data_IF_151777725545
#
_entry.id   IF_151777725545
#
_cell.length_a   1.000
_cell.length_b   1.000
_cell.length_c   1.000
_cell.angle_alpha   90.00
_cell.angle_beta   90.00
_cell.angle_gamma   90.00
#
_symmetry.space_group_name_H-M   'P 1'
#
loop_
_entity.id
_entity.type
_entity.pdbx_description
1 polymer ?
#
# COMPACT_ATOMS: atom_id res chain seq x y z
N UNK A 1 12.44 3.80 15.03
CA UNK A 1 12.71 4.32 14.30
C UNK A 1 14.14 3.85 13.98
N UNK A 2 14.65 3.08 13.55
CA UNK A 2 16.40 2.34 12.67
C UNK A 2 17.02 3.42 12.04
N UNK A 3 17.82 4.22 12.86
CA UNK A 3 18.43 5.00 12.72
C UNK A 3 19.99 4.63 11.53
N UNK A 4 19.79 3.53 10.85
CA UNK A 4 20.45 2.97 9.96
C UNK A 4 19.51 2.99 8.66
N UNK A 5 18.70 3.22 8.72
CA UNK A 5 17.64 3.71 7.37
C UNK A 5 17.69 5.33 7.32
N UNK A 6 17.48 6.14 8.26
CA UNK A 6 17.96 7.43 8.30
C UNK A 6 18.85 7.59 7.87
N UNK A 7 20.17 6.79 8.32
CA UNK A 7 21.97 7.68 7.94
C UNK A 7 21.25 7.09 6.38
N UNK A 8 21.03 5.95 5.52
CA UNK A 8 20.91 5.70 4.42
C UNK A 8 20.27 7.08 3.71
N UNK A 9 19.24 7.52 3.89
CA UNK A 9 18.08 8.50 3.35
C UNK A 9 19.21 9.72 3.56
N UNK A 10 20.17 10.47 4.39
CA UNK A 10 20.70 11.33 4.68
C UNK A 10 21.87 11.80 3.86
N UNK A 11 22.38 10.21 3.78
CA UNK A 11 23.67 10.10 2.93
C UNK A 11 23.43 9.90 1.48
N UNK A 12 22.22 9.57 1.06
CA UNK A 12 22.01 9.54 -0.55
C UNK A 12 21.58 10.69 -0.91
N UNK A 13 21.16 11.55 -0.09
CA UNK A 13 20.43 12.84 -0.55
C UNK A 13 21.67 13.82 -0.65
N UNK A 14 22.49 13.19 0.46
CA UNK A 14 24.07 14.02 0.77
C UNK A 14 24.83 13.97 -0.63
N UNK A 15 24.61 12.92 -1.00
CA UNK A 15 25.83 11.98 -2.32
C UNK A 15 24.63 12.64 -3.26
N UNK A 16 23.72 12.75 -3.34
CA UNK A 16 23.18 12.98 -4.78
C UNK A 16 22.70 14.45 -5.25
N UNK A 17 23.06 15.21 -3.58
CA UNK A 17 23.15 16.55 -3.66
C UNK A 17 24.54 16.91 -4.52
N UNK A 18 25.60 15.94 -3.79
CA UNK A 18 27.06 16.42 -4.20
C UNK A 18 27.44 15.88 -6.06
N UNK A 19 26.71 14.87 -6.03
CA UNK A 19 26.64 14.42 -7.91
C UNK A 19 25.82 15.53 -8.89
N UNK A 20 24.77 16.37 -8.35
CA UNK A 20 24.30 17.09 -8.67
C UNK A 20 25.03 18.69 -9.02
N UNK A 21 25.93 18.98 -7.73
CA UNK A 21 27.38 19.77 -7.80
C UNK A 21 27.91 19.83 -8.77
N UNK A 22 28.37 18.88 -9.00
CA UNK A 22 29.81 17.67 -9.94
C UNK A 22 29.55 17.77 -11.34
N UNK A 23 28.22 17.98 -11.63
CA UNK A 23 27.56 18.09 -13.07
C UNK A 23 27.67 19.04 -13.15
N UNK A 24 27.03 19.77 -12.98
CA UNK A 24 26.92 21.42 -12.97
C UNK A 24 28.77 22.21 -13.40
N UNK A 25 29.52 21.34 -12.53
CA UNK A 25 30.98 21.90 -12.97
C UNK A 25 31.58 21.38 -14.15
N UNK A 26 31.14 20.16 -14.88
CA UNK A 26 31.48 20.37 -16.29
C UNK A 26 32.18 18.62 -16.15
N UNK A 27 32.69 18.09 -14.99
CA UNK A 27 33.29 16.94 -14.66
C UNK A 27 32.50 15.38 -15.13
N UNK A 28 32.99 14.73 -16.24
CA UNK A 28 32.54 13.39 -16.73
C UNK A 28 32.57 12.50 -15.91
N UNK A 29 31.58 12.35 -15.14
CA UNK A 29 31.46 11.71 -13.74
C UNK A 29 31.19 9.78 -14.32
N UNK A 30 32.32 9.42 -14.24
CA UNK A 30 32.37 7.74 -14.29
C UNK A 30 31.86 7.22 -12.82
N UNK A 31 30.08 6.68 -13.45
CA UNK A 31 29.72 6.25 -12.08
C UNK A 31 27.91 5.79 -12.36
N UNK A 32 27.66 6.82 -13.24
CA UNK A 32 26.08 6.90 -13.34
C UNK A 32 25.62 5.51 -13.85
N UNK A 33 26.04 4.89 -14.19
CA UNK A 33 25.04 3.43 -15.11
C UNK A 33 24.83 2.57 -13.52
N UNK A 34 26.12 2.60 -12.70
CA UNK A 34 25.99 2.09 -11.47
C UNK A 34 24.69 2.85 -10.47
N UNK A 35 25.06 3.74 -10.13
CA UNK A 35 23.97 4.76 -9.50
C UNK A 35 22.51 4.47 -10.10
N UNK A 36 22.13 4.63 -10.80
CA UNK A 36 20.97 4.64 -12.02
C UNK A 36 20.58 3.30 -11.85
N UNK A 37 21.30 2.19 -11.52
CA UNK A 37 20.72 0.67 -11.34
C UNK A 37 21.04 0.99 -9.51
N UNK A 38 21.16 1.24 -8.76
CA UNK A 38 21.20 1.29 -7.41
C UNK A 38 19.71 1.81 -7.39
N UNK A 39 19.35 2.97 -7.88
CA UNK A 39 18.22 3.55 -6.90
C UNK A 39 17.50 2.87 -7.81
N UNK A 40 17.12 2.54 -8.69
CA UNK A 40 16.46 1.41 -9.89
C UNK A 40 16.06 0.36 -8.63
N UNK A 41 17.08 0.62 -7.84
CA UNK A 41 17.14 -0.78 -6.84
C UNK A 41 16.05 -0.38 -5.68
N UNK A 42 15.81 0.59 -5.53
CA UNK A 42 15.58 1.48 -4.32
C UNK A 42 13.57 2.13 -5.04
N UNK A 43 13.50 1.77 -6.03
CA UNK A 43 12.46 2.46 -6.98
C UNK A 43 11.20 1.39 -5.79
N UNK A 44 10.82 2.06 -5.16
CA UNK A 44 9.00 2.03 -4.46
C UNK A 44 8.38 3.40 -5.44
N UNK A 45 7.03 2.11 -5.95
CA UNK A 45 6.03 2.90 -6.40
C UNK A 45 4.74 3.05 -5.41
N UNK A 46 3.97 3.94 -6.16
CA UNK A 46 2.35 3.86 -5.29
C UNK A 46 1.27 3.67 -6.29
N UNK A 47 0.60 3.09 -5.84
CA UNK A 47 -0.88 2.84 -6.73
C UNK A 47 -1.98 3.50 -5.50
N UNK A 48 -3.29 3.42 -5.98
CA UNK A 48 -4.31 4.08 -5.66
C UNK A 48 -5.41 3.31 -5.87
N UNK A 49 -6.34 3.09 -4.70
CA UNK A 49 -7.25 1.98 -5.70
C UNK A 49 -8.83 2.04 -4.44
N UNK A 50 -9.96 2.50 -4.88
CA UNK A 50 -10.70 2.13 -4.21
C UNK A 50 -11.66 0.67 -4.87
N UNK A 51 -11.76 0.49 -3.87
CA UNK A 51 -12.43 -1.24 -4.08
C UNK A 51 -14.13 -1.81 -3.21
N UNK A 52 -14.87 -0.66 -3.15
CA UNK A 52 -15.20 -1.04 -2.20
C UNK A 52 -14.72 -0.19 -0.33
N UNK A 53 -15.51 -1.18 0.71
CA UNK A 53 -14.55 -0.82 2.02
C UNK A 53 -13.75 -1.04 2.05
N UNK A 54 -12.33 0.12 2.13
CA UNK A 54 -10.93 0.03 2.41
C UNK A 54 -10.39 -0.82 3.60
N UNK A 55 -10.89 -1.37 4.42
CA UNK A 55 -10.60 -2.74 5.46
C UNK A 55 -10.44 -3.66 4.59
N UNK A 56 -10.76 -4.00 3.32
CA UNK A 56 -10.10 -4.85 2.56
C UNK A 56 -8.54 -4.40 2.50
N UNK A 57 -7.66 -3.53 2.54
CA UNK A 57 -6.67 -3.63 2.24
C UNK A 57 -5.29 -4.48 2.63
N UNK A 58 -6.09 -5.03 3.41
CA UNK A 58 -4.73 -6.36 4.22
C UNK A 58 -4.93 -7.02 2.90
N UNK A 59 -5.65 -7.17 1.98
CA UNK A 59 -5.85 -8.40 0.95
C UNK A 59 -4.65 -7.80 -0.15
N UNK A 60 -4.27 -6.70 -0.40
CA UNK A 60 -3.30 -6.50 -0.93
C UNK A 60 -1.98 -6.60 -0.13
N UNK A 61 -2.01 -6.17 0.69
CA UNK A 61 -0.63 -6.65 1.80
C UNK A 61 -0.29 -8.16 1.92
N UNK A 62 -1.10 -8.82 1.27
CA UNK A 62 -0.83 -10.01 1.16
C UNK A 62 0.26 -10.45 0.41
N UNK A 63 0.36 -9.45 -0.68
CA UNK A 63 1.36 -9.78 -2.04
C UNK A 63 2.55 -9.56 -1.52
N UNK A 64 3.45 -10.42 -2.11
CA UNK A 64 4.66 -9.98 -2.12
C UNK A 64 5.36 -8.85 -3.09
N UNK A 65 6.21 -7.93 -2.49
CA UNK A 65 6.28 -6.63 -3.24
C UNK A 65 5.26 -5.74 -2.62
N UNK A 66 4.41 -5.67 -2.49
CA UNK A 66 3.69 -4.64 -0.94
C UNK A 66 4.15 -4.18 -0.13
N UNK A 67 4.63 -3.69 0.31
CA UNK A 67 5.38 -2.84 1.52
C UNK A 67 4.70 -2.32 2.57
N UNK A 68 3.74 -1.61 2.04
CA UNK A 68 2.82 -0.64 3.09
C UNK A 68 1.70 -0.51 2.19
N UNK A 69 0.54 -0.56 3.20
CA UNK A 69 -0.83 0.33 2.84
C UNK A 69 -1.14 1.28 3.58
N UNK A 70 -2.27 2.05 2.97
CA UNK A 70 -3.14 3.18 4.14
C UNK A 70 -3.93 3.32 3.74
N UNK A 71 -5.11 3.76 4.19
CA UNK A 71 -6.27 3.75 4.08
C UNK A 71 -6.86 5.52 3.96
N UNK A 72 -7.84 5.84 2.95
CA UNK A 72 -7.87 7.22 3.08
C UNK A 72 -9.28 7.87 2.02
N UNK A 73 -9.43 8.96 1.83
CA UNK A 73 -10.45 9.26 0.66
C UNK A 73 -9.59 10.46 -0.13
N UNK A 74 -10.15 9.73 -1.73
CA UNK A 74 -9.65 10.50 -2.66
C UNK A 74 -10.94 10.40 -4.06
N UNK A 75 -10.48 11.08 -5.17
CA UNK A 75 -11.63 11.08 -6.44
C UNK A 75 -12.88 11.91 -6.00
N UNK A 76 -12.70 13.01 -5.24
CA UNK A 76 -13.49 13.79 -5.04
C UNK A 76 -12.85 15.29 -5.23
N UNK A 77 -13.39 16.40 -5.30
CA UNK A 77 -12.91 17.41 -5.33
C UNK A 77 -13.03 18.43 -4.10
N UNK A 78 -13.99 18.24 -2.88
CA UNK A 78 -13.97 18.82 -1.93
C UNK A 78 -12.73 18.82 -0.84
N UNK A 79 -12.48 20.06 -0.39
CA UNK A 79 -11.40 19.78 0.55
C UNK A 79 -11.41 19.36 1.61
N UNK A 80 -10.73 18.54 2.62
CA UNK A 80 -10.85 18.04 4.32
C UNK A 80 -11.93 17.23 4.30
N UNK A 81 -12.12 15.97 3.62
CA UNK A 81 -13.07 14.53 4.28
C UNK A 81 -12.78 14.11 5.42
N UNK A 82 -13.95 13.61 5.88
CA UNK A 82 -13.98 12.48 7.43
C UNK A 82 -14.62 11.67 7.01
N UNK A 83 -14.84 10.73 7.58
CA UNK A 83 -15.74 9.45 7.55
C UNK A 83 -17.01 9.45 7.83
N UNK A 84 -17.07 10.51 8.79
CA UNK A 84 -18.72 11.81 9.17
C UNK A 84 -19.17 12.21 7.64
N UNK A 85 -18.22 12.70 7.06
CA UNK A 85 -18.79 13.75 5.73
C UNK A 85 -17.58 13.51 5.01
N UNK A 86 -17.95 12.47 3.84
CA UNK A 86 -16.77 12.21 3.19
C UNK A 86 -17.03 12.82 1.70
N UNK A 87 -17.90 13.24 1.68
CA UNK A 87 -18.39 14.30 0.41
C UNK A 87 -18.50 13.86 -0.90
N UNK A 88 -17.82 14.33 -1.66
CA UNK A 88 -17.54 13.26 -3.27
C UNK A 88 -16.34 12.57 -3.09
N UNK A 89 -15.38 12.21 -1.81
CA UNK A 89 -14.95 11.49 -2.20
C UNK A 89 -14.88 9.57 -2.01
N UNK A 90 -14.19 8.88 -2.79
CA UNK A 90 -14.57 7.80 -2.64
C UNK A 90 -13.03 6.61 -1.35
N UNK A 91 -13.58 6.00 -0.27
CA UNK A 91 -12.69 5.22 0.03
C UNK A 91 -11.33 4.87 -0.66
N UNK A 92 -10.51 4.79 -0.59
CA UNK A 92 -8.90 4.31 -1.55
C UNK A 92 -8.42 3.91 -0.39
N UNK A 93 -7.41 2.87 -0.98
CA UNK A 93 -6.14 2.19 -0.19
C UNK A 93 -5.15 2.66 -1.56
N UNK A 94 -3.99 3.38 -0.77
CA UNK A 94 -3.14 3.54 -0.82
C UNK A 94 -2.38 2.45 -0.54
N UNK A 95 -1.11 1.95 -1.52
CA UNK A 95 0.06 1.17 -1.99
C UNK A 95 0.88 1.28 -1.59
N UNK A 96 2.23 1.30 -1.32
CA UNK A 96 3.55 1.29 -1.83
C UNK A 96 4.03 0.15 -1.77
N UNK A 97 5.19 -0.34 -3.28
CA UNK A 97 5.02 -1.86 -3.52
C UNK A 97 6.86 -1.44 -4.11
N UNK A 98 7.40 -2.55 -3.98
CA UNK A 98 8.58 -2.64 -4.57
C UNK A 98 8.60 -3.15 -6.46
N UNK A 99 8.80 -2.21 -7.51
CA UNK A 99 8.50 -2.49 -8.92
C UNK A 99 9.36 -3.67 -9.23
N UNK A 100 10.33 -4.32 -8.51
CA UNK A 100 11.14 -5.25 -9.06
C UNK A 100 10.70 -6.60 -8.62
N UNK A 101 9.64 -6.42 -7.48
CA UNK A 101 8.59 -7.60 -6.85
C UNK A 101 7.13 -7.94 -7.51
N UNK A 102 6.41 -6.93 -7.65
CA UNK A 102 5.34 -6.69 -7.96
C UNK A 102 5.16 -5.46 -9.30
N UNK A 103 4.76 -5.62 -10.09
CA UNK A 103 3.98 -4.88 -11.09
C UNK A 103 2.98 -4.10 -10.92
N UNK A 104 2.47 -2.66 -11.48
CA UNK A 104 1.39 -2.41 -11.28
C UNK A 104 -0.10 -3.08 -12.10
N UNK A 105 0.82 -3.71 -13.42
CA UNK A 105 -0.07 -4.37 -13.92
C UNK A 105 -0.49 -5.80 -13.11
N UNK A 106 0.42 -6.02 -12.46
CA UNK A 106 -0.07 -7.32 -11.48
C UNK A 106 -0.87 -6.97 -10.20
N UNK A 107 -0.49 -5.22 -9.85
CA UNK A 107 -1.70 -4.89 -9.06
C UNK A 107 -3.29 -4.91 -9.82
N UNK A 108 -3.03 -3.80 -10.96
CA UNK A 108 -4.60 -4.38 -12.01
C UNK A 108 -5.45 -5.66 -11.98
N UNK A 109 -4.35 -6.49 -12.26
CA UNK A 109 -5.11 -7.37 -11.96
C UNK A 109 -5.62 -8.10 -10.97
N UNK A 110 -5.22 -7.78 -9.55
CA UNK A 110 -5.45 -8.36 -8.71
C UNK A 110 -6.78 -7.68 -8.01
N UNK A 111 -6.57 -6.37 -8.64
CA UNK A 111 -8.02 -5.29 -7.85
C UNK A 111 -8.59 -6.02 -8.81
N UNK A 112 -8.54 -6.31 -10.27
CA UNK A 112 -10.10 -6.91 -10.85
C UNK A 112 -10.65 -8.16 -10.49
N UNK A 113 -9.94 -8.56 -9.78
CA UNK A 113 -10.36 -10.70 -9.31
C UNK A 113 -10.41 -10.15 -7.98
N UNK A 114 -10.23 -9.04 -7.11
CA UNK A 114 -10.65 -8.86 -5.46
C UNK A 114 -12.28 -7.78 -5.25
N UNK A 115 -12.72 -7.75 -5.85
CA UNK A 115 -14.35 -7.13 -6.36
C UNK A 115 -15.24 -7.12 -7.35
N UNK A 116 -16.20 -7.29 -6.94
CA UNK A 116 -17.18 -7.02 -8.67
C UNK A 116 -17.18 -5.44 -8.91
N UNK A 117 -16.54 -5.49 -10.22
CA UNK A 117 -16.44 -3.55 -10.94
C UNK A 117 -18.04 -3.78 -11.50
N UNK A 118 -18.83 -4.34 -11.72
CA UNK A 118 -20.53 -4.37 -12.09
C UNK A 118 -21.18 -4.04 -11.26
N UNK A 119 -21.22 -3.90 -10.58
CA UNK A 119 -22.46 -3.45 -8.88
C UNK A 119 -22.07 -2.12 -9.15
N UNK A 120 -23.28 -1.43 -9.15
CA UNK A 120 -23.38 0.33 -8.86
C UNK A 120 -23.11 0.26 -7.16
N UNK A 121 -22.55 0.93 -6.96
CA UNK A 121 -22.33 1.65 -5.65
C UNK A 121 -22.23 3.06 -5.28
N UNK A 122 -22.50 3.77 -4.38
CA UNK A 122 -22.62 4.98 -3.79
C UNK A 122 -21.02 5.42 -4.01
N UNK A 123 -20.60 6.39 -4.17
CA UNK A 123 -19.36 7.60 -4.05
C UNK A 123 -18.38 7.29 -3.64
N UNK A 124 -18.85 7.40 -1.85
CA UNK A 124 -17.99 6.24 -0.91
C UNK A 124 -17.16 4.98 -1.64
N UNK A 125 -17.98 4.61 -2.35
CA UNK A 125 -17.57 2.47 -2.42
C UNK A 125 -17.71 2.34 -3.62
N UNK A 126 -17.57 3.40 -4.81
CA UNK A 126 -17.27 3.04 -5.98
C UNK A 126 -16.04 2.58 -6.77
N UNK A 127 -15.88 1.61 -7.62
CA UNK A 127 -15.32 0.89 -8.39
C UNK A 127 -13.97 2.29 -8.90
N UNK A 128 -13.08 2.68 -8.24
CA UNK A 128 -11.83 3.40 -8.66
C UNK A 128 -10.60 3.27 -8.73
N UNK A 129 -9.88 3.67 -9.93
CA UNK A 129 -8.48 3.22 -10.34
C UNK A 129 -7.76 5.18 -10.11
N UNK A 130 -6.90 5.52 -9.39
CA UNK A 130 -6.39 6.55 -9.41
C UNK A 130 -4.95 6.24 -10.11
N UNK A 131 -5.21 6.89 -11.18
CA UNK A 131 -3.25 7.14 -11.93
C UNK A 131 -2.76 8.14 -10.79
N UNK A 132 -1.52 8.41 -10.77
CA UNK A 132 -0.43 9.20 -10.60
C UNK A 132 0.62 9.70 -11.65
N UNK A 133 0.89 8.98 -12.85
CA UNK A 133 1.34 9.31 -14.19
C UNK A 133 0.90 8.71 -15.11
N UNK A 134 0.85 9.09 -16.64
CA UNK A 134 0.64 8.48 -18.08
C UNK A 134 1.15 7.19 -18.15
N UNK A 135 2.08 6.31 -17.60
CA UNK A 135 1.99 4.69 -17.63
C UNK A 135 0.89 4.23 -16.72
N UNK A 136 0.49 4.69 -15.81
CA UNK A 136 -0.21 4.19 -15.13
C UNK A 136 -1.71 3.83 -15.66
N UNK A 137 -2.00 5.67 -16.33
CA UNK A 137 -2.94 5.52 -17.10
C UNK A 137 -3.07 4.74 -17.80
N UNK A 138 -2.19 4.45 -19.11
CA UNK A 138 -2.58 3.79 -19.76
C UNK A 138 -2.53 2.07 -19.90
N UNK A 139 -1.90 2.11 -18.62
CA UNK A 139 -2.69 0.42 -17.67
C UNK A 139 -3.76 -0.04 -17.89
N UNK A 140 -3.84 0.71 -16.96
CA UNK A 140 -4.94 1.10 -15.79
C UNK A 140 -6.10 0.95 -17.34
N UNK A 141 -6.30 1.94 -18.35
CA UNK A 141 -7.49 2.20 -19.33
C UNK A 141 -6.89 0.72 -19.80
N UNK A 142 -6.35 0.26 -20.19
CA UNK A 142 -5.78 -1.28 -21.38
C UNK A 142 -6.31 -2.34 -20.08
N UNK A 143 -5.81 -2.51 -18.93
CA UNK A 143 -6.68 -3.35 -18.53
C UNK A 143 -8.16 -3.13 -18.24
N UNK A 144 -8.72 -2.02 -18.23
CA UNK A 144 -10.19 -1.80 -17.84
C UNK A 144 -10.79 -2.22 -19.34
N UNK A 145 -10.15 -2.02 -20.68
CA UNK A 145 -10.56 -2.17 -21.96
C UNK A 145 -10.78 -3.87 -22.28
N UNK A 146 -9.93 -4.61 -21.47
CA UNK A 146 -10.14 -6.05 -21.21
C UNK A 146 -11.33 -6.40 -20.40
N UNK A 147 -11.41 -6.08 -19.03
CA UNK A 147 -12.15 -6.02 -18.44
C UNK A 147 -13.69 -6.06 -19.17
N UNK A 148 -14.06 -5.25 -20.04
CA UNK A 148 -14.76 -4.38 -20.64
C UNK A 148 -15.57 -5.27 -21.92
N UNK A 149 -14.31 -6.11 -22.27
CA UNK A 149 -14.82 -6.67 -23.54
C UNK A 149 -15.04 -8.69 -22.87
N UNK A 150 -15.35 -8.63 -21.50
CA UNK A 150 -15.32 -9.96 -20.90
C UNK A 150 -17.21 -9.57 -19.98
N UNK A 151 -17.03 -8.30 -19.69
CA UNK A 151 -18.25 -7.72 -19.10
C UNK A 151 -18.54 -6.19 -19.26
N UNK A 152 -19.05 -5.81 -20.61
CA UNK A 152 -19.66 -4.02 -20.73
C UNK A 152 -20.34 -3.65 -19.63
N UNK A 153 -20.58 -4.05 -19.02
CA UNK A 153 -21.34 -2.72 -17.58
C UNK A 153 -19.89 -2.85 -16.75
N UNK A 154 -19.08 -3.52 -16.64
CA UNK A 154 -17.89 -2.86 -15.31
C UNK A 154 -17.94 -1.27 -15.29
N UNK A 155 -18.10 -1.15 -14.06
CA UNK A 155 -18.26 0.62 -13.87
C UNK A 155 -17.22 1.25 -13.32
N UNK A 156 -15.95 0.69 -13.57
CA UNK A 156 -14.81 1.16 -12.90
C UNK A 156 -14.32 2.50 -13.42
N UNK A 157 -14.33 3.69 -12.82
CA UNK A 157 -13.15 4.61 -13.00
C UNK A 157 -11.97 4.80 -13.28
N UNK A 158 -11.41 5.26 -14.33
CA UNK A 158 -10.03 5.66 -14.38
C UNK A 158 -9.90 7.07 -14.19
N UNK A 159 -9.62 7.52 -13.31
CA UNK A 159 -9.06 9.14 -12.81
C UNK A 159 -8.04 9.78 -12.83
N UNK A 160 -7.83 10.92 -12.58
CA UNK A 160 -6.11 11.47 -12.48
C UNK A 160 -6.14 11.52 -10.74
N UNK A 161 -5.22 11.02 -9.98
CA UNK A 161 -4.94 11.50 -8.47
C UNK A 161 -5.02 12.80 -8.59
N UNK A 162 -5.78 13.85 -7.80
CA UNK A 162 -5.74 14.65 -7.39
C UNK A 162 -5.05 14.98 -5.89
N UNK A 163 -5.69 14.74 -5.13
CA UNK A 163 -5.22 14.39 -3.53
C UNK A 163 -5.57 13.17 -2.93
N UNK A 164 -4.69 12.92 -2.02
CA UNK A 164 -5.18 11.69 -0.80
C UNK A 164 -5.44 11.82 0.34
N UNK A 165 -6.41 12.09 0.94
CA UNK A 165 -6.79 12.51 2.58
C UNK A 165 -6.65 11.07 3.18
N UNK A 166 -5.70 11.29 4.15
CA UNK A 166 -5.48 9.94 4.93
C UNK A 166 -6.38 10.00 5.30
N UNK A 167 -7.02 8.71 5.91
CA UNK A 167 -8.58 8.29 6.97
C UNK A 167 -8.06 8.20 8.41
N UNK A 168 -8.87 8.41 9.50
CA UNK A 168 -8.67 8.69 10.43
C UNK A 168 -7.96 7.27 10.98
N UNK A 169 -7.05 7.49 12.22
CA UNK A 169 -6.21 6.50 12.90
C UNK A 169 -7.19 5.05 13.16
N UNK A 170 -8.37 5.07 13.31
CA UNK A 170 -9.08 3.78 13.98
C UNK A 170 -9.35 2.99 12.51
N UNK A 171 -9.05 3.38 11.35
CA UNK A 171 -9.49 2.71 9.89
C UNK A 171 -8.06 2.20 9.73
N UNK A 172 -6.69 2.68 10.38
CA UNK A 172 -5.34 2.20 9.52
C UNK A 172 -5.39 0.72 10.63
N UNK A 173 -5.27 -0.52 9.39
CA UNK A 173 -4.32 -1.62 9.86
C UNK A 173 -5.88 -2.31 10.56
N UNK A 174 -6.93 -2.01 10.55
CA UNK A 174 -8.10 -2.53 10.77
C UNK A 174 -7.64 -4.01 11.61
N UNK A 175 -7.57 -4.74 11.01
CA UNK A 175 -7.82 -5.91 11.18
C UNK A 175 -6.75 -6.38 12.57
N UNK A 176 -5.51 -5.97 12.69
CA UNK A 176 -4.72 -5.49 13.62
C UNK A 176 -5.16 -4.75 14.66
N UNK A 177 -5.58 -3.17 14.73
CA UNK A 177 -6.50 -3.17 15.87
C UNK A 177 -8.12 -3.54 16.65
N UNK A 178 -8.38 -4.98 15.79
CA UNK A 178 -9.20 -5.70 15.95
C UNK A 178 -9.01 -6.48 17.28
N UNK A 179 -7.18 -6.62 17.31
CA UNK A 179 -6.82 -7.60 17.98
C UNK A 179 -5.74 -7.01 19.24
N UNK A 180 -6.35 -6.09 19.77
CA UNK A 180 -6.09 -5.51 21.03
C UNK A 180 -4.68 -5.68 22.00
N UNK A 181 -4.75 -7.14 22.22
CA UNK A 181 -3.13 -7.45 22.75
C UNK A 181 -1.87 -7.39 21.84
N UNK A 182 -2.00 -7.97 20.25
CA UNK A 182 -1.23 -7.68 19.10
C UNK A 182 -1.05 -6.39 19.42
N UNK A 183 -1.64 -5.26 18.86
CA UNK A 183 -1.79 -4.12 18.81
C UNK A 183 -0.91 -3.67 19.63
N UNK A 184 -1.05 -3.38 20.71
CA UNK A 184 -0.36 -3.54 22.08
C UNK A 184 1.00 -3.21 21.69
N UNK A 185 1.33 -5.21 21.79
CA UNK A 185 2.73 -5.64 21.65
C UNK A 185 3.82 -5.31 20.68
N UNK A 186 3.07 -5.11 19.35
CA UNK A 186 3.86 -4.22 18.27
C UNK A 186 4.49 -3.11 19.25
N UNK A 187 3.53 -2.16 19.68
CA UNK A 187 4.43 -1.03 20.26
C UNK A 187 5.09 0.01 18.92
N UNK A 188 4.10 0.48 17.64
CA UNK A 188 3.65 0.88 16.88
C UNK A 188 2.94 2.50 17.36
N UNK A 189 2.90 3.91 17.34
CA UNK A 189 2.67 4.85 17.29
C UNK A 189 1.54 4.63 16.26
N UNK A 190 0.65 5.41 15.83
CA UNK A 190 -0.45 5.37 14.76
C UNK A 190 0.25 6.17 13.39
N UNK A 191 1.22 7.08 13.78
CA UNK A 191 2.22 7.76 12.38
C UNK A 191 3.12 6.34 12.58
N UNK A 192 3.46 5.47 12.92
CA UNK A 192 4.06 4.42 12.64
C UNK A 192 3.62 3.30 11.84
N UNK A 193 2.60 2.78 12.22
CA UNK A 193 1.77 1.93 11.85
C UNK A 193 0.79 2.40 10.51
N UNK A 194 1.24 3.04 9.42
CA UNK A 194 1.09 3.45 8.31
C UNK A 194 1.78 3.77 7.72
N UNK A 195 3.04 3.82 8.04
CA UNK A 195 4.27 4.00 7.25
C UNK A 195 5.36 2.60 7.67
N UNK A 196 4.96 1.29 8.11
CA UNK A 196 5.71 -0.23 8.21
C UNK A 196 5.00 -1.23 7.57
N UNK A 197 6.56 -1.91 6.83
CA UNK A 197 6.44 -3.05 6.54
C UNK A 197 5.47 -4.29 7.46
N UNK A 198 6.08 -3.80 8.74
CA UNK A 198 5.54 -4.93 10.14
C UNK A 198 3.95 -4.41 10.21
N UNK A 199 3.68 -3.47 10.53
CA UNK A 199 2.37 -2.90 10.31
C UNK A 199 1.05 -3.69 9.44
N UNK A 200 1.54 -3.42 7.89
CA UNK A 200 0.86 -3.88 6.64
C UNK A 200 0.89 -5.44 7.22
N UNK A 201 2.12 -6.11 7.26
CA UNK A 201 2.08 -7.68 7.30
C UNK A 201 1.71 -8.20 8.13
N UNK A 202 1.67 -7.50 9.95
CA UNK A 202 0.96 -8.25 10.31
C UNK A 202 -0.50 -8.39 10.55
N UNK A 203 -1.22 -6.81 9.54
CA UNK A 203 -2.19 -6.16 9.37
C UNK A 203 -3.29 -7.46 8.64
N UNK A 204 -2.23 -8.01 7.67
CA UNK A 204 -2.20 -9.50 6.60
C UNK A 204 -2.71 -10.34 7.32
N UNK A 205 -1.54 -10.91 8.38
CA UNK A 205 -1.88 -11.67 9.04
C UNK A 205 -3.31 -12.11 9.76
N UNK A 206 -3.56 -10.86 10.93
CA UNK A 206 -5.23 -10.80 10.99
C UNK A 206 -6.18 -11.46 10.18
N UNK A 207 -5.75 -10.98 8.93
CA UNK A 207 -6.88 -11.63 7.75
C UNK A 207 -6.53 -12.38 6.95
N UNK A 208 -5.73 -13.15 7.71
CA UNK A 208 -5.47 -14.96 7.08
C UNK A 208 -4.70 -15.47 6.00
N UNK A 209 -3.20 -14.42 6.53
CA UNK A 209 -1.91 -14.63 5.33
C UNK A 209 -1.10 -15.34 6.26
N UNK A 210 -0.84 -16.41 5.21
CA UNK A 210 -0.04 -17.95 5.91
C UNK A 210 1.02 -17.86 5.46
N UNK A 211 1.81 -16.96 4.82
CA UNK A 211 3.17 -16.99 4.46
C UNK A 211 4.17 -16.74 5.74
N UNK A 212 4.29 -17.56 6.43
CA UNK A 212 4.60 -17.93 7.67
C UNK A 212 6.45 -17.65 7.93
N UNK A 213 7.06 -17.77 6.56
CA UNK A 213 8.77 -17.39 6.74
C UNK A 213 8.54 -15.51 6.84
N UNK A 214 7.74 -14.92 6.43
CA UNK A 214 7.44 -13.61 6.30
C UNK A 214 7.25 -12.81 7.39
N UNK A 215 6.50 -13.73 8.38
CA UNK A 215 6.20 -13.20 9.62
C UNK A 215 7.83 -13.61 10.89
N UNK A 216 8.52 -14.59 10.15
CA UNK A 216 9.38 -14.83 11.16
C UNK A 216 10.35 -13.60 10.71
N UNK A 217 11.14 -13.68 9.58
CA UNK A 217 11.80 -12.49 9.32
C UNK A 217 11.56 -11.19 9.82
N UNK A 218 9.73 -10.28 9.44
CA UNK A 218 9.99 -9.62 10.06
C UNK A 218 9.95 -9.56 12.03
N UNK A 219 9.58 -10.90 12.97
CA UNK A 219 9.73 -11.14 13.99
C UNK A 219 11.34 -10.83 14.58
N UNK A 220 11.99 -11.56 13.60
CA UNK A 220 13.38 -11.40 14.17
C UNK A 220 14.22 -9.84 13.75
N UNK A 221 13.38 -9.42 12.78
CA UNK A 221 13.89 -7.87 12.58
C UNK A 221 13.85 -6.67 13.43
N UNK A 222 12.36 -7.17 14.16
CA UNK A 222 11.73 -6.38 15.10
C UNK A 222 11.55 -6.94 16.36
N UNK A 223 12.26 -7.78 16.61
CA UNK A 223 12.73 -7.89 18.32
C UNK A 223 11.55 -8.67 18.88
N UNK A 224 10.66 -9.48 17.84
CA UNK A 224 9.20 -9.05 18.34
C UNK A 224 9.11 -10.71 19.55
N UNK A 225 8.77 -10.90 20.77
CA UNK A 225 8.07 -11.79 21.55
C UNK A 225 8.08 -13.03 20.56
N UNK A 226 8.97 -14.46 20.56
CA UNK A 226 8.22 -15.37 20.21
C UNK A 226 6.96 -16.05 20.49
N UNK A 227 6.37 -15.86 21.82
CA UNK A 227 4.86 -15.86 21.97
C UNK A 227 3.94 -15.18 21.34
N UNK A 228 4.19 -14.14 21.27
CA UNK A 228 3.25 -13.17 19.95
C UNK A 228 3.46 -13.21 19.26
N UNK A 229 4.38 -13.68 18.02
CA UNK A 229 4.57 -14.52 16.35
C UNK A 229 3.76 -15.46 16.67
N UNK A 230 3.75 -16.80 17.87
CA UNK A 230 3.00 -17.99 17.73
C UNK A 230 1.33 -17.79 18.36
N UNK A 231 1.45 -16.40 18.42
CA UNK A 231 -0.19 -16.26 18.53
C UNK A 231 -0.33 -15.16 17.46
N UNK A 232 0.22 -14.82 16.64
CA UNK A 232 -0.37 -14.27 15.16
C UNK A 232 -0.20 -15.44 14.43
N UNK A 233 0.22 -16.81 14.30
CA UNK A 233 0.25 -17.61 13.40
C UNK A 233 -0.90 -18.22 13.83
N UNK A 234 -1.47 -18.45 14.98
CA UNK A 234 -2.76 -19.27 15.33
C UNK A 234 -3.90 -18.46 14.60
N UNK A 235 -4.17 -17.04 14.74
CA UNK A 235 -5.19 -16.69 14.42
C UNK A 235 -5.06 -16.51 12.38
N UNK A 236 -3.83 -16.42 12.05
CA UNK A 236 -3.42 -16.67 10.82
C UNK A 236 -4.18 -17.78 10.06
N UNK A 237 -3.39 -18.90 11.07
CA UNK A 237 -3.74 -20.33 9.99
C UNK A 237 -5.28 -20.73 10.44
N UNK A 238 -6.39 -19.65 11.28
CA UNK A 238 -7.45 -19.85 10.75
C UNK A 238 -8.45 -19.79 10.33
N UNK A 239 -7.39 -18.68 9.36
CA UNK A 239 -8.36 -17.55 8.08
C UNK A 239 -8.04 -16.65 8.44
N UNK A 240 -7.87 -15.52 9.95
CA UNK A 240 -7.94 -14.32 10.26
C UNK A 240 -8.95 -14.01 11.12
N UNK A 241 -8.86 -13.04 11.52
CA UNK A 241 -10.24 -12.90 12.85
C UNK A 241 -11.65 -12.38 12.16
N UNK A 242 -12.62 -13.47 12.25
CA UNK A 242 -14.05 -13.54 11.73
C UNK A 242 -14.76 -12.70 12.29
N UNK A 243 -14.09 -11.97 13.49
CA UNK A 243 -15.37 -10.31 14.08
C UNK A 243 -14.48 -9.12 12.92
N UNK A 244 -13.72 -9.34 12.76
CA UNK A 244 -13.41 -8.17 11.91
C UNK A 244 -14.16 -8.54 10.23
N UNK A 245 -15.10 -7.24 9.87
CA UNK A 245 -16.17 -6.89 8.72
C UNK A 245 -15.65 -7.75 7.63
N UNK A 246 -16.25 -8.67 7.08
CA UNK A 246 -16.00 -8.85 5.76
C UNK A 246 -17.60 -8.54 4.64
#
# INVERSE_FOLDING_TARGET
>A
MDLQLLLLKHDIVKFVIKLFSRYRSGDKVHGFPKIASFLKGIMTSRAYFGMQCFWGESAFAKLDGVLKTRVGYAGGKQPDPTYAHIKDHTEVTELVFDDKVVTYDSLLKFFFSHHDPNVHRKTQYRSLILYVDEEQKQKADAALAEILKINSKAETKVEKLDRFYQAEDYHQKYWLRCQPDIFRAIKLSDKELVDTVLAAKINAFMAGYNKFEVLHDLAAKHSLDPALVKKIEAIAASGGDPRACH
#
